data_IF_229578070745
#
_entry.id   IF_229578070745
#
_cell.length_a   1.000
_cell.length_b   1.000
_cell.length_c   1.000
_cell.angle_alpha   90.00
_cell.angle_beta   90.00
_cell.angle_gamma   90.00
#
_symmetry.space_group_name_H-M   'P 1'
#
loop_
_entity.id
_entity.type
_entity.pdbx_description
1 polymer ?
#
# COMPACT_ATOMS: atom_id res chain seq x y z
N UNK A 1 -10.62 -27.60 -4.40
CA UNK A 1 -9.56 -26.57 -4.02
C UNK A 1 -9.02 -26.73 -2.95
N UNK A 2 -7.43 -26.56 -2.87
CA UNK A 2 -6.52 -26.77 -1.93
C UNK A 2 -6.84 -25.76 -0.87
N UNK A 3 -6.95 -26.50 0.54
CA UNK A 3 -6.39 -25.22 1.27
C UNK A 3 -5.36 -25.17 1.78
N UNK A 4 -4.89 -23.99 2.37
CA UNK A 4 -3.64 -23.39 2.37
C UNK A 4 -3.52 -22.84 3.73
N UNK A 5 -2.56 -23.27 4.72
CA UNK A 5 -2.54 -22.78 6.19
C UNK A 5 -1.69 -20.86 6.35
N UNK A 6 -2.40 -20.26 6.90
CA UNK A 6 -1.86 -18.89 7.51
C UNK A 6 -1.35 -18.32 8.68
N UNK A 7 -0.39 -18.06 8.88
CA UNK A 7 -0.05 -17.35 10.01
C UNK A 7 0.10 -15.57 9.91
N UNK A 8 0.00 -15.20 10.73
CA UNK A 8 -0.25 -13.67 10.63
C UNK A 8 0.89 -13.58 12.04
N UNK A 9 1.50 -12.41 11.64
CA UNK A 9 2.55 -11.51 12.75
C UNK A 9 1.96 -10.22 12.90
N UNK A 10 1.85 -10.14 14.08
CA UNK A 10 0.97 -8.32 14.49
C UNK A 10 -0.51 -8.57 14.43
N UNK A 11 -1.21 -7.92 15.91
CA UNK A 11 -2.53 -7.73 15.98
C UNK A 11 -3.29 -6.04 15.55
N UNK A 12 -2.16 -6.09 15.21
CA UNK A 12 -3.08 -3.92 15.00
C UNK A 12 -3.70 -3.51 14.27
N UNK A 13 -4.07 -2.82 13.68
CA UNK A 13 -5.54 -2.44 12.29
C UNK A 13 -4.78 -3.08 11.36
N UNK A 14 -3.60 -3.18 10.74
CA UNK A 14 -3.44 -4.21 9.68
C UNK A 14 -3.48 -5.85 9.77
N UNK A 15 -3.33 -5.94 11.03
CA UNK A 15 -3.39 -7.75 11.36
C UNK A 15 -5.03 -8.06 11.33
N UNK A 16 -5.58 -7.21 11.62
CA UNK A 16 -7.34 -7.66 11.64
C UNK A 16 -7.52 -7.71 10.64
N UNK A 17 -7.10 -6.54 9.41
CA UNK A 17 -7.73 -6.45 8.11
C UNK A 17 -7.41 -7.40 7.14
N UNK A 18 -6.28 -8.03 7.47
CA UNK A 18 -5.71 -8.94 6.44
C UNK A 18 -6.48 -10.48 7.13
N UNK A 19 -6.55 -10.34 8.80
CA UNK A 19 -7.27 -11.98 9.14
C UNK A 19 -8.99 -11.72 8.61
N UNK A 20 -9.18 -10.67 8.71
CA UNK A 20 -10.93 -10.17 7.84
C UNK A 20 -10.32 -10.48 6.01
N UNK A 21 -9.91 -10.06 5.98
CA UNK A 21 -9.64 -10.67 4.19
C UNK A 21 -9.41 -12.35 3.77
N UNK A 22 -8.22 -12.98 4.98
CA UNK A 22 -7.96 -14.20 4.28
C UNK A 22 -9.53 -15.09 4.83
N UNK A 23 -9.96 -14.52 5.40
CA UNK A 23 -11.52 -15.38 6.10
C UNK A 23 -12.85 -14.99 4.91
N UNK A 24 -13.02 -13.67 4.37
CA UNK A 24 -13.80 -13.26 3.21
C UNK A 24 -13.47 -14.10 2.07
N UNK A 25 -12.14 -13.86 1.78
CA UNK A 25 -11.57 -14.18 0.41
C UNK A 25 -12.43 -15.51 -0.40
N UNK A 26 -12.34 -16.68 0.30
CA UNK A 26 -12.97 -17.73 -0.56
C UNK A 26 -14.58 -18.10 -0.47
N UNK A 27 -15.06 -16.97 0.15
CA UNK A 27 -16.36 -16.83 0.07
C UNK A 27 -16.37 -15.98 -1.36
N UNK A 28 -15.94 -15.06 -1.29
CA UNK A 28 -15.97 -14.00 -2.72
C UNK A 28 -15.65 -14.21 -4.27
N UNK A 29 -14.13 -15.05 -3.86
CA UNK A 29 -13.67 -15.63 -4.62
C UNK A 29 -13.74 -17.12 -4.92
N UNK A 30 -14.35 -18.00 -5.09
CA UNK A 30 -14.46 -19.31 -4.89
C UNK A 30 -13.23 -20.19 -5.47
N UNK A 31 -12.96 -19.40 -6.79
CA UNK A 31 -11.37 -19.85 -7.64
C UNK A 31 -10.07 -20.07 -7.05
N UNK A 32 -9.88 -19.15 -5.94
CA UNK A 32 -8.73 -19.63 -4.91
C UNK A 32 -8.62 -20.17 -4.12
N UNK A 33 -7.76 -21.07 -3.60
CA UNK A 33 -7.46 -21.59 -2.50
C UNK A 33 -8.14 -21.26 -1.69
N UNK A 34 -8.53 -21.78 -0.42
CA UNK A 34 -8.85 -21.55 0.39
C UNK A 34 -7.82 -21.61 1.85
N UNK A 35 -7.70 -20.62 2.41
CA UNK A 35 -6.98 -19.92 3.39
C UNK A 35 -7.57 -20.87 4.71
N UNK A 36 -6.74 -21.30 5.44
CA UNK A 36 -7.14 -21.74 7.18
C UNK A 36 -6.32 -20.88 7.87
N UNK A 37 -7.09 -20.14 8.92
CA UNK A 37 -6.31 -19.39 9.81
C UNK A 37 -5.59 -20.22 10.96
N UNK A 38 -4.05 -20.44 10.34
CA UNK A 38 -3.72 -21.89 11.77
C UNK A 38 -2.86 -20.63 12.96
N UNK A 39 -2.00 -20.18 12.79
CA UNK A 39 -1.67 -19.58 13.80
C UNK A 39 -1.90 -17.93 13.53
N UNK A 40 -2.41 -16.99 14.84
CA UNK A 40 -1.79 -15.25 14.77
C UNK A 40 -0.48 -15.44 16.06
N UNK A 41 0.29 -14.90 15.85
CA UNK A 41 1.72 -13.90 16.90
C UNK A 41 1.58 -12.34 16.99
N UNK A 42 1.57 -12.36 18.30
CA UNK A 42 1.56 -10.82 19.01
C UNK A 42 2.85 -11.03 20.36
N UNK A 43 3.85 -9.85 20.32
CA UNK A 43 4.12 -9.76 21.34
C UNK A 43 3.66 -9.96 22.89
N UNK A 44 2.31 -9.06 22.57
CA UNK A 44 1.58 -9.06 23.79
C UNK A 44 0.42 -10.02 24.02
N UNK A 45 0.74 -11.07 25.17
CA UNK A 45 -0.56 -12.37 24.86
C UNK A 45 -1.66 -12.36 24.85
N UNK A 46 -2.14 -11.14 25.62
CA UNK A 46 -3.82 -10.96 25.53
C UNK A 46 -3.68 -10.63 23.86
N UNK A 47 -2.96 -9.94 23.70
CA UNK A 47 -3.68 -9.28 22.10
C UNK A 47 -3.48 -10.82 21.05
N UNK A 48 -2.34 -11.43 21.46
CA UNK A 48 -2.79 -12.89 20.29
C UNK A 48 -3.68 -13.96 20.98
N UNK A 49 -4.33 -14.16 21.81
CA UNK A 49 -5.41 -14.51 22.62
C UNK A 49 -6.95 -13.86 22.35
N UNK A 50 -7.02 -12.80 22.21
CA UNK A 50 -7.66 -11.97 21.70
C UNK A 50 -8.16 -12.06 20.00
N UNK A 51 -7.47 -11.96 19.18
CA UNK A 51 -7.06 -12.67 18.07
C UNK A 51 -7.18 -13.92 17.74
N UNK A 52 -6.51 -14.50 18.21
CA UNK A 52 -6.94 -15.98 17.91
C UNK A 52 -8.60 -16.51 17.89
N UNK A 53 -9.47 -15.88 19.30
CA UNK A 53 -10.71 -15.88 19.54
C UNK A 53 -11.61 -14.87 18.82
N UNK A 54 -11.46 -13.89 18.18
CA UNK A 54 -11.70 -12.87 17.58
C UNK A 54 -12.07 -13.26 15.77
N UNK A 55 -11.04 -14.14 15.00
CA UNK A 55 -10.88 -14.35 14.31
C UNK A 55 -10.42 -15.85 13.93
N UNK A 56 -11.01 -16.55 15.00
CA UNK A 56 -10.96 -18.05 15.03
C UNK A 56 -9.86 -18.98 14.09
N UNK A 57 -8.78 -18.16 15.05
CA UNK A 57 -7.46 -18.94 14.52
C UNK A 57 -6.88 -20.49 15.16
N UNK A 58 -6.73 -20.94 14.90
CA UNK A 58 -6.47 -22.44 15.62
C UNK A 58 -5.40 -22.73 17.03
N UNK A 59 -4.78 -21.81 16.90
CA UNK A 59 -4.08 -21.38 18.20
C UNK A 59 -3.19 -19.56 18.07
N UNK A 60 -2.71 -19.00 19.17
CA UNK A 60 -2.25 -18.06 18.72
C UNK A 60 -0.36 -18.58 19.78
N UNK A 61 0.13 -17.53 19.21
CA UNK A 61 1.88 -17.35 19.80
C UNK A 61 2.12 -16.01 20.44
N UNK A 62 3.46 -16.02 21.04
CA UNK A 62 3.65 -15.05 21.57
C UNK A 62 5.23 -14.81 20.50
N UNK A 63 5.79 -15.70 19.90
CA UNK A 63 7.25 -15.71 19.43
C UNK A 63 7.00 -15.95 17.91
N UNK A 64 7.34 -15.42 16.33
CA UNK A 64 6.99 -15.14 15.61
C UNK A 64 7.61 -16.45 15.42
N UNK A 65 8.86 -17.25 15.23
CA UNK A 65 9.92 -17.95 15.04
C UNK A 65 9.20 -19.24 15.34
N UNK A 66 7.85 -19.58 16.35
CA UNK A 66 7.13 -20.56 16.69
C UNK A 66 6.46 -20.66 15.12
N UNK A 67 5.37 -19.40 14.79
CA UNK A 67 4.95 -19.36 13.71
C UNK A 67 5.31 -19.67 12.50
N UNK A 68 6.64 -19.42 12.46
CA UNK A 68 7.51 -19.77 11.01
C UNK A 68 8.05 -21.52 10.67
N UNK A 69 8.04 -21.50 12.21
CA UNK A 69 8.61 -23.04 11.97
C UNK A 69 7.85 -24.49 11.95
N UNK A 70 6.15 -23.37 12.36
CA UNK A 70 4.96 -24.61 12.03
C UNK A 70 4.94 -25.34 10.74
N UNK A 71 4.59 -26.39 10.33
CA UNK A 71 4.65 -26.90 9.11
C UNK A 71 2.93 -26.47 8.57
N UNK A 72 2.07 -26.67 9.57
CA UNK A 72 0.98 -26.17 8.69
C UNK A 72 0.51 -24.40 8.08
N UNK A 73 1.65 -23.41 8.39
CA UNK A 73 1.58 -22.67 7.74
C UNK A 73 2.60 -22.33 6.92
N UNK A 74 1.89 -21.99 5.52
CA UNK A 74 2.43 -21.84 4.24
C UNK A 74 2.67 -20.33 3.82
N UNK A 75 1.83 -19.43 4.14
CA UNK A 75 1.66 -17.80 3.90
C UNK A 75 2.15 -17.16 5.61
N UNK A 76 2.89 -16.88 5.57
CA UNK A 76 3.49 -15.90 6.68
C UNK A 76 2.99 -14.27 6.26
N UNK A 77 2.19 -13.57 6.85
CA UNK A 77 1.54 -12.52 6.93
C UNK A 77 2.14 -11.62 7.88
N UNK A 78 3.24 -10.65 7.27
CA UNK A 78 3.62 -9.62 8.12
C UNK A 78 2.76 -8.47 8.02
N UNK A 79 2.39 -8.25 9.76
CA UNK A 79 1.68 -6.70 10.14
C UNK A 79 1.95 -6.14 10.74
N UNK A 80 3.44 -6.04 11.38
CA UNK A 80 3.80 -5.57 12.65
C UNK A 80 4.72 -4.27 12.01
N UNK A 81 4.94 -3.54 13.30
CA UNK A 81 5.63 -2.14 12.60
C UNK A 81 7.28 -2.11 11.80
N UNK A 82 7.50 -1.78 10.73
CA UNK A 82 8.12 -1.81 9.52
C UNK A 82 9.38 -2.65 10.02
N UNK A 83 10.44 -1.69 11.04
CA UNK A 83 11.68 -2.21 11.46
C UNK A 83 11.92 -4.00 11.89
N UNK A 84 10.44 -4.36 12.25
CA UNK A 84 10.95 -6.17 12.38
C UNK A 84 10.39 -7.04 10.98
N UNK A 85 10.40 -6.22 9.67
CA UNK A 85 9.40 -6.64 8.57
C UNK A 85 10.82 -7.44 7.90
N UNK A 86 12.03 -7.25 7.89
CA UNK A 86 13.01 -7.84 7.29
C UNK A 86 13.34 -9.19 8.25
N UNK A 87 13.26 -9.12 9.21
CA UNK A 87 13.73 -10.60 10.35
C UNK A 87 12.96 -11.59 9.98
N UNK A 88 11.87 -11.09 9.91
CA UNK A 88 10.27 -12.56 9.66
C UNK A 88 10.51 -13.16 8.42
N UNK A 89 10.09 -11.85 7.41
CA UNK A 89 10.07 -12.40 6.29
C UNK A 89 11.28 -12.97 5.24
N UNK A 90 12.94 -12.75 6.03
CA UNK A 90 13.56 -14.28 5.64
C UNK A 90 13.95 -15.04 6.27
N UNK A 91 13.23 -14.87 7.47
CA UNK A 91 12.96 -16.64 7.84
C UNK A 91 11.80 -17.16 7.06
N UNK A 92 10.89 -16.17 7.46
CA UNK A 92 9.56 -17.25 6.76
C UNK A 92 10.37 -17.51 4.77
N UNK A 93 11.13 -16.68 4.31
CA UNK A 93 11.77 -17.19 2.90
C UNK A 93 12.94 -18.17 2.79
N UNK A 94 13.30 -18.44 3.91
CA UNK A 94 14.44 -19.23 4.26
C UNK A 94 13.69 -20.61 4.99
N UNK A 95 12.38 -20.61 5.32
CA UNK A 95 11.61 -21.91 5.74
C UNK A 95 10.82 -22.09 4.46
N UNK A 96 10.83 -21.53 3.17
CA UNK A 96 9.85 -22.02 2.28
C UNK A 96 8.60 -21.16 2.01
N UNK A 97 8.05 -20.26 2.83
CA UNK A 97 6.96 -19.59 2.94
C UNK A 97 6.80 -18.61 2.48
N UNK A 98 5.23 -19.00 1.65
CA UNK A 98 5.35 -17.22 0.80
C UNK A 98 5.18 -16.17 1.74
N UNK A 99 5.04 -15.10 1.48
CA UNK A 99 5.27 -14.00 2.12
C UNK A 99 4.24 -12.63 1.38
N UNK A 100 3.55 -12.12 3.04
CA UNK A 100 2.45 -11.05 2.43
C UNK A 100 2.64 -10.14 3.87
N UNK A 101 3.88 -8.81 2.74
CA UNK A 101 4.24 -7.80 4.12
C UNK A 101 3.44 -6.56 3.97
N UNK A 102 3.34 -6.05 5.12
CA UNK A 102 2.99 -4.64 4.77
C UNK A 102 4.09 -3.70 4.60
N UNK A 103 3.37 -2.62 4.44
CA UNK A 103 4.16 -1.28 3.67
C UNK A 103 4.90 -0.76 4.45
N UNK A 104 5.63 0.28 4.36
CA UNK A 104 6.41 0.28 3.46
C UNK A 104 7.17 -1.23 4.05
N UNK A 105 7.86 -1.71 2.83
CA UNK A 105 8.55 -2.97 2.97
C UNK A 105 9.76 -3.02 3.80
N UNK A 106 10.27 -1.99 3.82
CA UNK A 106 11.85 -1.67 5.18
C UNK A 106 11.81 -0.48 5.70
N UNK A 107 12.25 -0.37 6.63
CA UNK A 107 13.19 0.95 6.49
C UNK A 107 14.34 1.56 6.33
N UNK A 108 14.96 0.71 5.23
CA UNK A 108 15.72 1.31 4.33
C UNK A 108 16.03 0.92 2.99
N UNK A 109 16.30 1.43 1.86
CA UNK A 109 16.24 0.66 0.41
C UNK A 109 17.53 -0.55 0.39
N UNK A 110 18.78 -0.93 1.13
CA UNK A 110 19.69 -1.48 1.17
C UNK A 110 18.42 -2.92 1.89
N UNK A 111 17.77 -2.82 3.67
CA UNK A 111 17.20 -3.67 3.72
C UNK A 111 15.87 -4.17 2.92
N UNK A 112 15.61 -3.23 1.87
CA UNK A 112 14.65 -4.13 1.08
C UNK A 112 14.76 -4.45 -0.50
N UNK A 113 15.64 -4.02 -0.38
CA UNK A 113 16.91 -4.95 -1.36
C UNK A 113 17.02 -6.50 -1.20
N UNK A 114 17.60 -6.58 0.77
CA UNK A 114 17.97 -7.69 0.78
C UNK A 114 17.09 -8.19 0.94
N UNK A 115 15.66 -8.44 1.36
CA UNK A 115 14.34 -9.36 1.22
C UNK A 115 13.56 -9.44 -0.27
N UNK A 116 14.08 -8.13 -0.96
CA UNK A 116 13.90 -8.66 -2.59
C UNK A 116 14.34 -9.67 -3.48
N UNK A 117 16.03 -9.50 -3.26
CA UNK A 117 16.91 -10.76 -3.82
C UNK A 117 16.51 -11.97 -3.19
N UNK A 118 16.06 -11.90 -1.29
CA UNK A 118 16.15 -13.38 -0.99
C UNK A 118 15.07 -13.70 -1.45
N UNK A 119 13.31 -13.48 -1.68
CA UNK A 119 12.50 -13.74 -2.48
C UNK A 119 12.79 -14.43 -3.51
N UNK A 120 13.16 -13.23 -4.45
CA UNK A 120 14.03 -13.88 -6.29
C UNK A 120 14.56 -15.49 -5.66
N UNK A 121 15.56 -15.59 -4.95
CA UNK A 121 16.40 -16.44 -5.12
C UNK A 121 15.99 -17.92 -4.74
N UNK A 122 15.10 -17.39 -4.04
CA UNK A 122 14.15 -19.02 -2.87
C UNK A 122 12.92 -19.20 -4.61
N UNK A 123 12.29 -18.52 -4.87
CA UNK A 123 11.12 -18.42 -5.52
C UNK A 123 10.19 -18.94 -5.09
N UNK A 124 9.89 -17.89 -4.03
CA UNK A 124 8.48 -17.86 -3.10
C UNK A 124 8.09 -16.96 -3.71
N UNK A 125 6.18 -16.76 -3.45
CA UNK A 125 5.64 -15.79 -3.81
C UNK A 125 5.42 -14.80 -2.71
N UNK A 126 5.43 -13.50 -3.26
CA UNK A 126 5.36 -12.25 -2.43
C UNK A 126 4.58 -11.21 -2.92
N UNK A 127 3.92 -10.40 -1.82
CA UNK A 127 2.82 -9.60 -2.09
C UNK A 127 3.43 -8.58 -1.09
N UNK A 128 2.93 -7.02 -1.03
CA UNK A 128 3.28 -6.26 -0.40
C UNK A 128 1.69 -4.99 -0.59
N UNK A 129 1.40 -4.82 0.88
CA UNK A 129 0.33 -4.45 1.59
C UNK A 129 -0.02 -2.72 0.81
N UNK A 130 0.21 -2.81 -0.48
CA UNK A 130 -0.17 -1.79 -1.42
C UNK A 130 -1.91 -1.95 -1.69
N UNK A 131 -2.64 -1.89 -0.91
CA UNK A 131 -4.44 -2.71 -1.44
C UNK A 131 -5.05 -1.49 -2.23
N UNK A 132 -4.28 0.28 -1.87
CA UNK A 132 -5.44 0.85 -2.45
C UNK A 132 -5.33 0.90 -3.76
N UNK A 133 -4.29 0.31 -4.64
CA UNK A 133 -4.31 0.06 -6.40
C UNK A 133 -5.42 -0.77 -6.67
N UNK A 134 -5.49 -1.75 -5.42
CA UNK A 134 -6.83 -2.77 -6.17
C UNK A 134 -8.01 -2.69 -6.14
N UNK A 135 -8.33 -1.08 -6.12
CA UNK A 135 -9.60 -0.72 -6.19
C UNK A 135 -10.10 -0.70 -8.11
N UNK A 136 -10.99 -1.12 -8.36
CA UNK A 136 -11.46 -1.36 -9.87
C UNK A 136 -11.57 -0.56 -11.02
N UNK A 137 -12.00 1.19 -10.46
CA UNK A 137 -11.35 2.35 -11.08
C UNK A 137 -10.21 2.54 -11.12
N UNK A 138 -8.86 2.39 -10.47
CA UNK A 138 -7.84 2.19 -10.30
C UNK A 138 -7.27 1.64 -11.61
N UNK A 139 -7.77 0.50 -11.70
CA UNK A 139 -7.99 -0.69 -12.76
C UNK A 139 -8.10 -0.03 -14.20
N UNK A 140 -9.35 0.33 -13.65
CA UNK A 140 -9.79 1.15 -15.15
C UNK A 140 -9.17 2.39 -15.82
N UNK A 141 -8.78 2.92 -14.76
CA UNK A 141 -7.82 4.42 -15.15
C UNK A 141 -6.66 3.80 -15.66
N UNK A 142 -5.98 2.99 -15.25
CA UNK A 142 -4.47 2.09 -15.92
C UNK A 142 -5.22 2.18 -17.52
N UNK A 143 -5.78 0.95 -17.48
CA UNK A 143 -6.42 0.67 -18.34
C UNK A 143 -6.39 1.69 -20.07
N UNK A 144 -7.83 2.82 -19.71
CA UNK A 144 -7.84 4.01 -20.22
C UNK A 144 -6.48 4.44 -20.40
N UNK A 145 -5.57 5.07 -19.76
CA UNK A 145 -4.17 5.16 -19.96
C UNK A 145 -3.71 4.98 -21.37
N UNK A 146 -3.56 3.00 -20.99
CA UNK A 146 -2.74 2.23 -21.89
C UNK A 146 -3.82 2.43 -23.35
N UNK A 147 -4.75 2.47 -23.03
CA UNK A 147 -5.55 2.67 -24.99
C UNK A 147 -5.47 3.41 -25.03
N UNK A 148 -4.56 4.86 -24.60
CA UNK A 148 -4.59 5.97 -25.54
C UNK A 148 -5.92 7.29 -25.12
N UNK A 149 -7.00 6.74 -24.60
CA UNK A 149 -8.30 7.17 -24.32
C UNK A 149 -8.11 9.02 -23.83
N UNK A 150 -7.00 9.12 -22.97
CA UNK A 150 -6.76 10.23 -22.41
C UNK A 150 -5.51 10.70 -23.30
N UNK A 151 -5.09 9.93 -24.48
CA UNK A 151 -3.84 10.47 -25.42
C UNK A 151 -2.53 10.38 -24.76
N UNK A 152 -1.71 11.02 -24.87
CA UNK A 152 -0.30 11.33 -24.55
C UNK A 152 0.04 12.16 -23.04
N UNK A 153 0.08 11.28 -22.14
CA UNK A 153 0.14 11.98 -20.98
C UNK A 153 1.18 12.76 -20.80
N UNK A 154 0.29 13.78 -20.32
CA UNK A 154 1.43 15.47 -20.30
C UNK A 154 1.63 15.92 -18.77
N UNK A 155 0.70 15.65 -17.74
CA UNK A 155 0.95 15.69 -16.77
C UNK A 155 0.85 14.88 -15.47
N UNK A 156 0.95 14.72 -14.28
CA UNK A 156 0.31 14.05 -13.51
C UNK A 156 0.21 14.98 -11.69
N UNK A 157 -0.49 14.85 -11.40
CA UNK A 157 -0.36 15.30 -9.76
C UNK A 157 -0.91 13.81 -8.80
N UNK A 158 -0.25 13.43 -7.47
CA UNK A 158 -0.69 12.82 -6.92
C UNK A 158 -0.66 13.28 -5.41
N UNK A 159 -1.50 12.87 -4.70
CA UNK A 159 -1.37 13.13 -3.38
C UNK A 159 -1.87 11.72 -2.16
N UNK A 160 -1.48 12.22 -1.26
CA UNK A 160 -1.72 11.38 0.04
C UNK A 160 -1.61 12.17 0.91
N UNK A 161 -2.51 12.55 1.67
CA UNK A 161 -3.40 13.37 2.40
C UNK A 161 -3.97 13.23 4.02
N UNK A 162 -3.79 13.26 5.17
CA UNK A 162 -4.33 12.95 6.14
C UNK A 162 -4.18 13.53 7.00
N UNK A 163 -4.69 14.01 8.62
CA UNK A 163 -4.60 14.55 9.56
C UNK A 163 -4.08 14.09 10.71
N UNK A 164 -4.23 12.78 11.19
CA UNK A 164 -3.90 11.98 12.07
C UNK A 164 -2.65 12.42 12.83
N UNK A 165 -1.88 12.95 12.53
CA UNK A 165 -0.52 13.93 13.01
C UNK A 165 -0.40 14.99 13.40
N UNK A 166 -1.35 15.38 13.21
CA UNK A 166 -1.18 16.94 13.26
C UNK A 166 -1.79 17.56 14.94
N UNK A 167 -2.45 16.92 15.53
CA UNK A 167 -2.46 17.40 16.75
C UNK A 167 -0.99 16.69 17.65
N UNK A 168 0.00 18.23 18.19
CA UNK A 168 1.25 18.05 18.36
C UNK A 168 2.04 17.57 19.65
N UNK A 169 -0.02 17.47 19.88
CA UNK A 169 0.48 16.19 21.86
C UNK A 169 0.08 14.52 21.60
N UNK A 170 -0.44 14.29 19.88
CA UNK A 170 -0.12 13.06 20.28
C UNK A 170 1.33 12.40 20.45
N UNK A 171 1.08 11.22 21.05
CA UNK A 171 2.48 10.61 21.33
C UNK A 171 3.43 10.07 20.54
N UNK A 172 4.79 10.08 20.45
CA UNK A 172 5.80 9.51 20.07
C UNK A 172 5.41 8.06 19.21
N UNK A 173 5.16 7.86 18.27
CA UNK A 173 5.23 6.34 17.78
C UNK A 173 6.53 5.90 16.80
N UNK A 174 6.04 4.48 16.63
CA UNK A 174 7.52 3.68 15.42
C UNK A 174 7.30 4.38 13.99
N UNK A 175 6.31 5.16 13.70
CA UNK A 175 5.95 6.07 11.84
C UNK A 175 6.97 7.40 12.33
N UNK A 176 7.69 7.46 13.53
CA UNK A 176 8.27 8.95 14.31
C UNK A 176 10.12 8.45 14.22
N UNK A 177 10.46 6.88 14.11
CA UNK A 177 11.36 6.54 14.12
C UNK A 177 12.56 6.71 12.74
N UNK A 178 13.38 6.63 12.82
CA UNK A 178 14.03 6.75 11.55
C UNK A 178 13.54 5.43 10.35
N UNK A 179 13.59 5.91 8.76
CA UNK A 179 13.03 4.69 8.08
C UNK A 179 11.06 5.55 7.92
N UNK A 180 10.29 6.32 9.21
CA UNK A 180 9.34 6.48 8.92
C UNK A 180 8.84 7.85 7.83
N UNK A 181 8.47 8.54 8.55
CA UNK A 181 7.19 10.12 7.88
C UNK A 181 6.11 9.70 7.06
N UNK A 182 5.98 10.78 6.44
CA UNK A 182 5.10 11.36 5.95
C UNK A 182 5.43 10.73 4.14
N UNK A 183 6.56 10.99 4.02
CA UNK A 183 6.91 10.38 2.73
C UNK A 183 6.57 8.61 2.79
N UNK A 184 8.16 7.89 3.89
CA UNK A 184 7.44 6.52 3.94
C UNK A 184 5.99 5.82 4.15
N UNK A 185 5.24 6.44 4.72
CA UNK A 185 4.11 5.87 5.38
C UNK A 185 3.12 6.37 4.38
N UNK A 186 2.65 7.61 3.86
CA UNK A 186 1.78 7.86 2.84
C UNK A 186 2.13 8.22 1.39
N UNK A 187 3.54 8.70 1.19
CA UNK A 187 4.18 9.17 0.15
C UNK A 187 4.52 7.38 -0.62
N UNK A 188 4.42 6.24 0.10
CA UNK A 188 5.07 4.93 -0.63
C UNK A 188 3.75 4.63 -1.18
N UNK A 189 2.10 5.18 -0.66
CA UNK A 189 1.24 4.88 -1.57
C UNK A 189 0.81 5.20 -2.51
N UNK A 190 1.02 6.73 -2.49
CA UNK A 190 0.83 7.97 -3.94
C UNK A 190 1.96 7.62 -4.83
N UNK A 191 3.25 7.13 -4.58
CA UNK A 191 4.66 6.63 -5.65
C UNK A 191 3.94 4.99 -6.13
N UNK A 192 3.58 4.67 -5.40
CA UNK A 192 2.91 3.01 -5.75
C UNK A 192 1.94 3.40 -6.91
N UNK A 193 1.00 3.90 -6.64
CA UNK A 193 0.11 4.07 -7.47
C UNK A 193 0.44 5.20 -8.74
N UNK A 194 1.22 6.25 -8.43
CA UNK A 194 1.77 6.77 -9.41
C UNK A 194 2.56 5.57 -10.67
N UNK A 195 3.86 4.48 -10.09
CA UNK A 195 4.27 3.66 -10.91
C UNK A 195 3.20 2.97 -11.64
N UNK A 196 2.21 2.62 -10.40
CA UNK A 196 0.88 1.39 -10.59
C UNK A 196 0.08 2.02 -12.27
N UNK A 197 0.15 2.94 -12.92
CA UNK A 197 -0.32 4.40 -13.62
C UNK A 197 0.30 4.37 -15.20
N UNK A 198 1.55 5.17 -14.42
CA UNK A 198 2.05 5.72 -15.52
C UNK A 198 4.04 4.78 -15.77
N UNK A 199 3.95 4.02 -14.81
CA UNK A 199 5.20 3.15 -15.14
C UNK A 199 6.19 3.75 -14.54
N UNK A 200 7.74 3.26 -14.51
CA UNK A 200 8.73 3.85 -13.62
C UNK A 200 9.30 5.22 -13.81
N UNK A 201 9.18 6.00 -12.61
CA UNK A 201 9.88 7.20 -12.23
C UNK A 201 11.15 6.97 -12.71
N UNK A 202 11.95 7.99 -13.45
CA UNK A 202 13.43 8.08 -13.65
C UNK A 202 14.03 9.19 -12.94
N UNK A 203 13.69 10.12 -12.71
CA UNK A 203 14.28 11.12 -11.81
C UNK A 203 12.79 12.21 -10.68
N UNK A 204 13.63 12.77 -9.53
CA UNK A 204 13.03 12.76 -8.19
C UNK A 204 13.78 14.75 -7.83
N UNK A 205 12.97 15.73 -7.64
CA UNK A 205 13.22 16.45 -6.89
C UNK A 205 12.31 16.41 -5.76
N UNK A 206 13.04 17.15 -4.41
CA UNK A 206 11.94 16.67 -3.15
C UNK A 206 12.53 17.73 -2.33
N UNK A 207 11.23 18.37 -1.63
CA UNK A 207 11.73 19.18 -0.32
C UNK A 207 10.64 18.83 0.91
N UNK A 208 11.40 18.26 1.85
CA UNK A 208 10.52 17.88 3.16
C UNK A 208 10.87 18.58 4.25
N UNK A 209 9.80 18.36 4.85
CA UNK A 209 10.01 19.14 6.10
C UNK A 209 8.78 18.90 7.42
N UNK A 210 9.85 19.19 8.43
CA UNK A 210 9.23 18.38 9.83
C UNK A 210 8.64 19.63 10.23
N UNK A 211 7.28 19.47 10.56
CA UNK A 211 6.18 21.14 10.98
C UNK A 211 6.47 21.07 12.84
N UNK A 212 5.86 19.67 13.03
CA UNK A 212 5.68 19.32 14.58
C UNK A 212 7.03 18.15 15.10
N UNK A 213 8.17 19.74 15.77
CA UNK A 213 9.56 19.53 15.75
C UNK A 213 9.73 18.53 17.31
N UNK A 214 8.92 18.20 17.85
CA UNK A 214 8.32 17.34 19.29
C UNK A 214 7.51 16.99 19.40
N UNK A 215 7.68 15.54 19.95
CA UNK A 215 6.08 14.66 20.64
C UNK A 215 6.36 14.05 22.11
N UNK A 216 5.27 14.14 22.74
CA UNK A 216 5.65 13.72 24.14
C UNK A 216 5.93 12.22 24.03
N UNK A 217 6.77 11.60 24.98
CA UNK A 217 6.84 10.34 24.88
C UNK A 217 5.92 9.00 24.97
N UNK A 218 5.30 9.89 25.93
CA UNK A 218 4.11 8.78 25.83
C UNK A 218 2.56 9.81 26.31
N UNK A 219 1.30 9.20 26.06
CA UNK A 219 0.19 10.10 26.55
C UNK A 219 0.84 10.41 27.53
N UNK A 220 0.41 12.16 27.86
CA UNK A 220 0.06 12.87 28.68
C UNK A 220 1.69 13.28 29.09
N UNK A 221 2.77 12.60 28.60
CA UNK A 221 3.66 13.04 29.52
C UNK A 221 4.37 14.27 28.98
N UNK A 222 5.11 14.84 30.28
CA UNK A 222 6.10 16.29 30.23
C UNK A 222 7.10 16.36 29.20
N UNK A 223 8.12 15.01 29.39
CA UNK A 223 8.97 14.69 28.75
C UNK A 223 8.68 14.41 26.92
N UNK A 224 9.35 15.02 26.42
CA UNK A 224 9.32 15.50 24.65
C UNK A 224 10.25 14.59 23.95
N UNK A 225 10.50 14.44 23.24
CA UNK A 225 11.44 13.40 21.79
C UNK A 225 10.98 14.15 20.17
N UNK A 226 12.38 14.67 19.91
CA UNK A 226 12.67 15.10 18.98
C UNK A 226 12.79 14.47 17.80
N UNK A 227 11.45 14.92 16.71
CA UNK A 227 10.93 14.25 15.63
C UNK A 227 12.10 14.84 14.46
N UNK A 228 12.80 13.90 14.02
CA UNK A 228 13.61 13.39 13.26
C UNK A 228 13.34 13.01 11.60
N UNK A 229 11.94 12.96 11.74
CA UNK A 229 10.97 12.61 10.46
C UNK A 229 10.53 13.82 9.45
N UNK A 230 10.18 13.80 7.95
CA UNK A 230 8.97 14.72 7.71
C UNK A 230 7.79 13.88 7.97
N UNK A 231 6.69 15.61 8.43
CA UNK A 231 5.44 15.63 8.59
C UNK A 231 4.75 15.68 7.22
N UNK A 232 6.00 16.44 6.40
CA UNK A 232 5.44 17.04 4.75
C UNK A 232 6.28 16.35 3.82
N UNK A 233 6.20 15.97 2.90
CA UNK A 233 6.92 15.47 1.67
C UNK A 233 6.35 15.62 0.25
N UNK A 234 6.74 16.61 -0.60
CA UNK A 234 6.67 17.68 -2.31
C UNK A 234 8.14 17.14 -2.49
N UNK A 235 7.15 16.69 -3.97
CA UNK A 235 8.33 15.49 -4.97
C UNK A 235 7.15 16.23 -6.21
N UNK A 236 8.77 16.78 -7.45
CA UNK A 236 8.87 16.97 -8.39
C UNK A 236 9.20 15.52 -9.71
N UNK A 237 8.56 14.81 -10.21
CA UNK A 237 9.23 13.77 -10.73
C UNK A 237 8.75 14.03 -12.43
N UNK A 238 9.91 13.07 -12.87
CA UNK A 238 10.09 12.73 -14.33
C UNK A 238 9.56 11.05 -14.52
N UNK A 239 8.24 11.04 -15.08
CA UNK A 239 8.91 9.23 -15.63
C UNK A 239 9.73 8.79 -16.58
N UNK A 240 9.84 7.70 -16.70
CA UNK A 240 10.25 7.19 -18.04
C UNK A 240 9.92 7.25 -19.32
N UNK A 241 8.68 7.54 -19.47
CA UNK A 241 8.18 7.24 -20.42
C UNK A 241 8.21 9.25 -21.36
N UNK A 242 8.60 10.06 -20.11
CA UNK A 242 9.38 11.21 -20.53
C UNK A 242 7.80 12.14 -19.86
N UNK A 243 6.83 11.97 -19.29
CA UNK A 243 5.96 13.04 -18.45
C UNK A 243 6.49 13.57 -17.33
N UNK A 244 6.07 14.72 -17.04
CA UNK A 244 6.43 15.02 -15.39
C UNK A 244 5.22 15.12 -14.48
N UNK A 245 5.46 15.04 -13.22
CA UNK A 245 4.51 15.26 -12.43
C UNK A 245 4.71 15.44 -10.97
N UNK A 246 4.44 16.40 -9.81
CA UNK A 246 4.05 16.12 -8.80
C UNK A 246 3.38 15.17 -7.79
N UNK A 247 3.99 15.05 -6.58
CA UNK A 247 3.36 14.02 -5.53
C UNK A 247 3.74 15.18 -4.32
N UNK A 248 2.43 14.43 -3.37
CA UNK A 248 2.82 15.18 -2.34
C UNK A 248 2.18 14.11 -1.05
N UNK A 249 2.91 14.01 -0.43
CA UNK A 249 2.75 12.97 1.39
C UNK A 249 2.71 14.30 2.40
N UNK A 250 1.30 14.26 3.51
CA UNK A 250 1.58 15.08 4.49
C UNK A 250 0.38 14.34 5.00
N UNK A 251 0.54 14.09 6.47
CA UNK A 251 0.00 13.70 7.82
C UNK A 251 -0.47 14.71 8.69
N UNK A 252 -0.08 15.76 8.45
CA UNK A 252 -0.38 17.26 9.11
C UNK A 252 -1.46 17.75 8.04
N UNK A 253 -2.12 17.28 7.59
CA UNK A 253 -3.41 18.05 6.85
C UNK A 253 -4.55 18.31 7.09
N UNK A 254 -4.97 18.87 8.31
CA UNK A 254 -6.27 19.75 8.99
C UNK A 254 -7.51 18.97 8.74
N UNK A 255 -8.42 18.19 8.75
CA UNK A 255 -9.80 18.37 7.89
C UNK A 255 -9.12 17.22 6.43
N UNK A 256 -8.00 16.57 6.50
CA UNK A 256 -8.26 15.66 5.47
C UNK A 256 -8.03 13.96 6.21
N UNK A 257 -9.30 13.00 5.78
CA UNK A 257 -9.32 12.18 6.51
C UNK A 257 -8.55 10.85 5.55
N UNK A 258 -8.63 10.84 4.24
CA UNK A 258 -8.30 9.60 3.32
C UNK A 258 -8.12 10.41 1.71
N UNK A 259 -7.21 11.71 1.97
CA UNK A 259 -7.27 11.86 0.65
C UNK A 259 -5.78 11.42 0.03
N UNK A 260 -6.13 9.89 -1.08
CA UNK A 260 -5.15 9.57 -1.56
C UNK A 260 -5.97 9.76 -2.96
N UNK A 261 -5.06 10.14 -4.03
CA UNK A 261 -5.65 10.53 -5.52
C UNK A 261 -4.64 10.90 -6.34
N UNK A 262 -5.09 10.86 -7.46
CA UNK A 262 -4.29 11.48 -8.51
C UNK A 262 -5.37 12.11 -9.51
N UNK A 263 -4.40 13.00 -10.33
CA UNK A 263 -4.91 13.66 -11.53
C UNK A 263 -4.44 13.29 -12.75
N UNK A 264 -4.44 13.06 -13.64
CA UNK A 264 -3.60 13.02 -15.12
C UNK A 264 -4.19 13.29 -15.93
N UNK A 265 -3.33 14.25 -16.39
CA UNK A 265 -3.24 15.24 -17.92
C UNK A 265 -2.85 14.84 -18.97
N UNK A 266 -4.14 14.06 -20.48
CA UNK A 266 -3.54 13.83 -21.26
C UNK A 266 -3.96 14.62 -22.54
N UNK A 267 -3.46 14.72 -23.65
CA UNK A 267 -3.65 15.53 -25.24
C UNK A 267 -5.00 15.28 -25.64
N UNK A 268 -5.67 14.60 -25.25
CA UNK A 268 -7.11 14.16 -25.53
C UNK A 268 -8.28 14.18 -24.36
N UNK A 269 -7.53 14.32 -23.18
CA UNK A 269 -8.49 14.06 -22.02
C UNK A 269 -7.81 13.84 -20.71
N UNK A 270 -8.41 13.98 -19.94
CA UNK A 270 -8.35 13.26 -17.93
C UNK A 270 -8.72 12.24 -17.61
N UNK A 271 -7.92 12.18 -16.46
CA UNK A 271 -8.48 11.27 -15.22
C UNK A 271 -8.62 11.74 -14.24
N UNK A 272 -9.34 11.97 -12.92
CA UNK A 272 -9.51 12.27 -11.69
C UNK A 272 -9.78 10.98 -10.11
N UNK A 273 -9.22 10.55 -9.50
CA UNK A 273 -9.25 9.63 -8.72
C UNK A 273 -9.15 10.88 -6.86
N UNK A 274 -10.18 9.94 -6.35
CA UNK A 274 -9.81 10.52 -5.01
C UNK A 274 -10.59 9.56 -4.20
N UNK A 275 -9.75 8.47 -3.03
CA UNK A 275 -10.26 8.24 -1.88
C UNK A 275 -11.18 8.28 -1.43
N UNK A 276 -11.30 9.67 -0.76
CA UNK A 276 -12.60 10.16 -0.16
C UNK A 276 -13.71 9.56 -0.89
N UNK A 277 -14.23 9.74 -2.39
CA UNK A 277 -14.75 9.00 -3.57
C UNK A 277 -14.57 7.69 -3.80
N UNK A 278 -14.21 6.89 -2.80
CA UNK A 278 -13.47 5.54 -3.64
C UNK A 278 -14.35 4.75 -4.68
N UNK A 279 -15.84 5.23 -4.78
CA UNK A 279 -16.00 4.34 -5.61
C UNK A 279 -16.52 5.14 -6.84
N UNK A 280 -15.97 5.93 -7.32
CA UNK A 280 -15.86 6.92 -8.22
C UNK A 280 -14.74 7.52 -9.55
N UNK A 281 -14.66 7.64 -10.90
CA UNK A 281 -13.66 8.14 -11.28
C UNK A 281 -13.98 9.29 -12.46
N UNK A 282 -13.74 10.45 -12.38
CA UNK A 282 -13.92 11.54 -13.04
C UNK A 282 -12.73 11.49 -14.60
N UNK A 283 -13.68 11.39 -15.83
CA UNK A 283 -13.60 11.25 -17.07
C UNK A 283 -13.65 12.52 -17.59
N UNK A 284 -12.64 13.88 -18.23
CA UNK A 284 -13.08 14.62 -19.40
C UNK A 284 -12.38 13.99 -20.80
N UNK A 285 -13.68 13.88 -21.75
CA UNK A 285 -12.69 14.26 -23.26
C UNK A 285 -12.64 15.43 -23.65
N UNK A 286 -11.89 15.73 -24.99
CA UNK A 286 -11.74 16.89 -25.48
C UNK A 286 -12.08 16.79 -26.28
N UNK A 287 -12.73 17.85 -27.47
CA UNK A 287 -12.96 17.79 -28.64
C UNK A 287 -14.86 17.67 -29.04
N UNK A 288 -15.34 17.44 -27.34
CA UNK A 288 -16.92 17.54 -27.08
C UNK A 288 -17.40 18.96 -27.34
N UNK A 289 -18.71 19.33 -27.79
CA UNK A 289 -19.17 20.94 -27.42
C UNK A 289 -18.98 21.06 -26.24
N UNK A 290 -18.62 22.67 -26.21
CA UNK A 290 -18.24 23.22 -25.04
C UNK A 290 -19.51 23.79 -23.93
N UNK A 291 -20.57 23.63 -24.81
CA UNK A 291 -21.86 23.95 -23.57
C UNK A 291 -21.97 22.91 -22.65
N UNK A 292 -21.30 21.45 -22.81
CA UNK A 292 -21.57 20.48 -22.43
C UNK A 292 -20.30 19.76 -21.88
N UNK A 293 -19.13 20.84 -21.73
CA UNK A 293 -17.75 20.31 -21.63
C UNK A 293 -17.88 20.05 -19.65
N UNK A 294 -17.15 19.26 -19.60
CA UNK A 294 -16.96 18.88 -18.09
C UNK A 294 -16.52 17.40 -17.84
N UNK A 295 -16.33 17.06 -16.56
CA UNK A 295 -15.73 15.61 -15.95
C UNK A 295 -17.34 14.78 -15.88
N UNK A 296 -17.21 13.95 -17.03
CA UNK A 296 -18.26 13.12 -16.74
C UNK A 296 -17.59 12.03 -15.51
N UNK A 297 -18.90 11.42 -14.70
CA UNK A 297 -18.69 10.91 -13.16
C UNK A 297 -18.58 8.96 -13.62
N UNK A 298 -17.85 8.37 -13.63
CA UNK A 298 -17.45 7.06 -13.93
C UNK A 298 -18.17 6.15 -12.64
N UNK A 299 -19.08 5.77 -12.25
CA UNK A 299 -19.31 4.75 -10.75
C UNK A 299 -19.15 3.87 -11.23
N UNK A 300 -18.35 3.04 -10.27
CA UNK A 300 -18.02 1.93 -9.77
C UNK A 300 -19.33 0.73 -9.86
N UNK A 301 -19.09 -0.60 -10.70
CA UNK A 301 -19.70 -1.29 -10.70
C UNK A 301 -19.73 -2.77 -11.31
N UNK A 302 -20.57 -3.66 -11.60
CA UNK A 302 -19.98 -5.32 -11.68
C UNK A 302 -19.45 -4.88 -12.83
N UNK A 303 -19.53 -4.51 -14.12
CA UNK A 303 -18.61 -4.58 -15.06
C UNK A 303 -17.53 -3.94 -15.23
N UNK A 304 -16.84 -3.73 -13.69
CA UNK A 304 -15.45 -3.04 -13.16
C UNK A 304 -15.13 -4.23 -12.78
N UNK A 305 -14.61 -5.10 -13.24
CA UNK A 305 -13.77 -6.41 -11.99
C UNK A 305 -12.62 -6.04 -11.33
N UNK A 306 -12.62 -6.42 -10.52
CA UNK A 306 -13.71 -7.50 -9.70
C UNK A 306 -15.29 -7.04 -8.59
N UNK A 307 -15.41 -5.62 -8.97
CA UNK A 307 -16.60 -5.18 -8.48
C UNK A 307 -17.84 -5.99 -8.04
N UNK A 308 -18.02 -6.90 -9.47
CA UNK A 308 -19.34 -8.06 -9.28
C UNK A 308 -19.25 -8.96 -8.59
N UNK A 309 -17.90 -9.62 -7.66
CA UNK A 309 -17.85 -10.32 -6.77
C UNK A 309 -18.40 -10.31 -5.35
N UNK A 310 -18.51 -8.80 -5.75
CA UNK A 310 -18.97 -8.37 -4.08
C UNK A 310 -20.34 -7.68 -4.42
N UNK A 311 -20.60 -7.27 -4.71
CA UNK A 311 -21.78 -6.09 -5.50
C UNK A 311 -22.64 -6.70 -6.89
N UNK A 312 -23.77 -7.13 -6.79
CA UNK A 312 -24.87 -7.42 -7.93
C UNK A 312 -24.76 -6.41 -8.76
N UNK A 313 -25.06 -5.34 -8.22
CA UNK A 313 -25.22 -3.98 -8.85
C UNK A 313 -24.99 -2.93 -8.99
N UNK A 314 -24.54 -1.38 -9.63
CA UNK A 314 -23.99 -0.61 -8.82
C UNK A 314 -24.63 0.44 -7.76
N UNK A 315 -24.10 1.47 -7.38
CA UNK A 315 -24.70 1.61 -5.99
C UNK A 315 -24.17 1.24 -4.77
N UNK A 316 -24.15 0.13 -4.75
CA UNK A 316 -23.73 -0.89 -3.31
C UNK A 316 -22.14 -0.82 -2.71
N UNK A 317 -21.55 -0.13 -3.50
CA UNK A 317 -20.39 0.51 -3.05
C UNK A 317 -18.98 -0.69 -2.63
N UNK A 318 -18.00 -0.65 -2.76
CA UNK A 318 -17.17 -1.47 -2.10
C UNK A 318 -15.83 -0.65 -1.05
N UNK A 319 -15.27 -1.33 -0.03
CA UNK A 319 -14.84 -0.19 0.82
C UNK A 319 -13.17 -0.66 1.39
N UNK A 320 -12.45 -0.60 2.12
CA UNK A 320 -11.30 -0.29 2.51
C UNK A 320 -10.99 -1.98 2.64
N UNK A 321 -11.94 -2.69 3.32
CA UNK A 321 -11.86 -4.40 3.50
C UNK A 321 -11.84 -5.37 2.13
N UNK A 322 -12.93 -5.12 1.39
CA UNK A 322 -12.59 -5.19 -0.02
C UNK A 322 -11.41 -5.49 -0.71
N UNK A 323 -10.65 -4.06 -0.49
CA UNK A 323 -9.65 -4.17 -1.47
C UNK A 323 -8.46 -4.66 -0.78
N UNK A 324 -8.54 -5.54 0.44
CA UNK A 324 -7.33 -6.04 1.33
C UNK A 324 -8.04 -7.62 1.02
N UNK A 325 -9.36 -8.14 0.74
CA UNK A 325 -9.64 -9.20 0.00
C UNK A 325 -9.41 -9.12 -1.40
N UNK A 326 -9.20 -8.55 -2.21
CA UNK A 326 -9.01 -8.63 -3.66
C UNK A 326 -6.92 -8.43 -3.41
N UNK A 327 -6.86 -7.64 -2.98
CA UNK A 327 -4.95 -8.38 -2.46
C UNK A 327 -4.77 -9.74 -2.05
N UNK A 328 -5.82 -9.92 -1.54
CA UNK A 328 -5.27 -11.56 -0.75
C UNK A 328 -5.78 -12.67 -2.28
N UNK A 329 -6.69 -12.63 -2.77
CA UNK A 329 -7.19 -13.48 -3.93
C UNK A 329 -6.31 -12.80 -4.91
N UNK A 330 -5.96 -11.72 -5.36
CA UNK A 330 -4.80 -12.05 -6.23
C UNK A 330 -2.90 -12.90 -5.50
N UNK A 331 -3.21 -12.50 -4.31
CA UNK A 331 -1.93 -13.16 -3.92
C UNK A 331 -2.02 -14.54 -4.18
N UNK A 332 -3.29 -15.21 -3.53
CA UNK A 332 -3.53 -16.65 -3.85
C UNK A 332 -3.21 -17.47 -5.09
N UNK A 333 -3.94 -16.63 -6.08
CA UNK A 333 -4.23 -16.65 -7.29
C UNK A 333 -2.73 -16.87 -7.77
N UNK A 334 -1.90 -16.10 -7.59
CA UNK A 334 -0.44 -16.49 -7.73
C UNK A 334 0.81 -17.67 -7.17
N UNK A 335 0.04 -17.58 -6.37
CA UNK A 335 0.65 -19.03 -5.04
C UNK A 335 -0.33 -20.33 -6.46
N UNK A 336 -1.22 -20.28 -6.99
CA UNK A 336 -1.71 -21.24 -7.39
C UNK A 336 -1.27 -21.07 -9.16
N UNK A 337 -0.46 -20.60 -9.67
CA UNK A 337 0.39 -20.44 -10.65
C UNK A 337 -0.22 -19.40 -11.55
N UNK A 338 -1.53 -18.87 -11.21
CA UNK A 338 -2.04 -17.79 -11.90
C UNK A 338 -1.07 -16.67 -12.09
N UNK A 339 -1.21 -15.45 -12.79
CA UNK A 339 -0.73 -13.99 -12.85
C UNK A 339 -0.67 -13.35 -11.60
N UNK A 340 1.10 -13.29 -11.73
CA UNK A 340 0.94 -11.74 -10.34
C UNK A 340 0.51 -10.73 -10.50
N UNK A 341 -0.12 -10.19 -9.98
CA UNK A 341 -1.10 -9.07 -10.44
C UNK A 341 -0.85 -8.17 -9.18
N UNK A 342 -0.44 -8.00 -8.44
CA UNK A 342 0.21 -7.61 -6.95
C UNK A 342 1.83 -6.95 -7.00
N UNK A 343 1.88 -5.50 -5.89
CA UNK A 343 3.16 -5.31 -5.90
C UNK A 343 4.02 -6.95 -4.98
N UNK A 344 4.71 -7.05 -5.58
CA UNK A 344 5.52 -7.88 -4.84
C UNK A 344 7.22 -6.98 -4.28
N UNK A 345 7.97 -8.22 -3.75
CA UNK A 345 9.24 -7.36 -3.20
C UNK A 345 9.66 -6.75 -4.07
N UNK A 346 10.09 -6.94 -5.37
CA UNK A 346 10.49 -5.91 -6.21
C UNK A 346 9.89 -4.62 -6.31
N UNK A 347 8.95 -4.47 -6.80
CA UNK A 347 8.30 -3.58 -6.64
C UNK A 347 7.48 -2.51 -5.53
N UNK A 348 8.11 -2.89 -4.57
CA UNK A 348 7.99 -2.29 -3.19
C UNK A 348 9.46 -1.68 -3.11
N UNK A 349 10.59 -2.51 -3.43
CA UNK A 349 11.95 -2.06 -3.39
C UNK A 349 12.20 -0.99 -4.63
N UNK A 350 11.16 -1.06 -5.68
CA UNK A 350 11.60 0.01 -6.87
C UNK A 350 10.48 1.50 -6.27
N UNK A 351 9.53 1.52 -5.16
CA UNK A 351 8.97 2.48 -4.91
C UNK A 351 10.03 3.03 -3.61
N UNK A 352 10.55 1.82 -2.83
CA UNK A 352 11.47 1.97 -1.92
C UNK A 352 12.42 2.99 -2.32
N UNK A 353 13.03 2.80 -3.96
CA UNK A 353 14.52 3.56 -4.61
C UNK A 353 13.25 5.06 -4.48
N UNK A 354 12.37 5.30 -4.90
CA UNK A 354 11.66 6.80 -5.33
C UNK A 354 12.25 7.30 -3.33
N UNK A 355 11.56 6.90 -2.62
CA UNK A 355 11.46 7.52 -1.21
C UNK A 355 12.76 7.26 -1.37
N UNK A 356 13.68 6.72 -1.16
CA UNK A 356 15.41 7.01 -0.81
C UNK A 356 16.13 8.21 -1.98
N UNK A 357 15.51 8.47 -2.70
CA UNK A 357 16.05 8.99 -3.66
C UNK A 357 15.10 10.50 -3.17
N UNK A 358 14.09 10.40 -2.98
CA UNK A 358 13.62 12.14 -2.45
C UNK A 358 14.22 12.20 -0.98
N UNK A 359 14.63 11.29 -0.28
CA UNK A 359 15.41 11.50 0.94
C UNK A 359 16.64 12.36 0.70
N UNK A 360 17.13 11.87 -0.14
CA UNK A 360 18.65 12.71 -1.07
C UNK A 360 18.39 13.66 -1.71
N UNK A 361 17.43 13.79 -2.37
CA UNK A 361 17.49 14.72 -3.40
C UNK A 361 16.74 16.35 -2.35
N UNK A 362 15.93 15.86 -1.13
CA UNK A 362 15.50 17.00 0.45
C UNK A 362 17.18 17.11 0.43
N UNK A 363 18.29 16.36 1.03
CA UNK A 363 19.04 17.08 2.00
C UNK A 363 20.53 18.04 0.71
N UNK A 364 20.49 16.86 -0.40
CA UNK A 364 21.11 17.47 -1.44
C UNK A 364 20.99 18.95 -2.20
N UNK A 365 19.68 19.10 -2.03
CA UNK A 365 18.57 20.36 -2.86
C UNK A 365 18.78 20.06 -4.85
N UNK A 366 19.09 18.80 -5.05
CA UNK A 366 19.87 18.36 -6.19
C UNK A 366 18.39 17.29 -6.99
N UNK A 367 18.24 16.98 -7.83
CA UNK A 367 17.60 16.63 -8.75
C UNK A 367 18.71 14.95 -8.11
N UNK A 368 17.61 13.94 -8.29
CA UNK A 368 17.98 12.22 -7.91
C UNK A 368 18.07 11.56 -9.01
N UNK A 369 18.91 11.22 -10.11
CA UNK A 369 18.59 9.77 -11.02
C UNK A 369 18.09 8.52 -10.42
N UNK A 370 16.99 7.79 -10.74
CA UNK A 370 17.05 6.40 -10.28
C UNK A 370 17.50 5.23 -11.19
N UNK A 371 18.34 5.83 -12.32
CA UNK A 371 19.12 4.88 -12.88
C UNK A 371 18.62 4.13 -14.31
#
# INVERSE_FOLDING_TARGET
MRNIGIGIVGTGFMGRAHALAYRAVAGVFPDVMRPVLETVCDIEPRAAEQAEAQFQFARWETRWQALVADPKVEIVSITTPNSTHREIALAAIAAGKHVHCEKPLAPTLETAREMMQAAEASGVITQVGFNYIKNPLLRLAREMIAAGEIGEVTGFRGVHAEDYMSDPDSPFTWRLEPGGGALADLGSHVIGMARFLLGPIAEVHADLETVVKTRPVAPGADRRRAVVVDDIARLVVRFARGCRGAIEANWVATGRKMQLGFEAHGAKGSLVFTQERFNELLFFRAGGDPRHGGFARIEAGPQHSPYGRFCVAPGHQLGFNDLKTIEVADFLAAIGGGEKRGPDFREAWEVQRVVDAALRSSQTRSWQSLG
#
